data_IF_974559461417
#
_entry.id   IF_974559461417
#
_cell.length_a   1.000
_cell.length_b   1.000
_cell.length_c   1.000
_cell.angle_alpha   90.00
_cell.angle_beta   90.00
_cell.angle_gamma   90.00
#
_symmetry.space_group_name_H-M   'P 1'
#
loop_
_entity.id
_entity.type
_entity.pdbx_description
1 polymer ?
#
# COMPACT_ATOMS: atom_id res chain seq x y z
N UNK A 1 26.35 -16.50 27.32
CA UNK A 1 26.12 -14.96 27.54
C UNK A 1 24.33 -14.50 27.85
N UNK A 2 24.17 -14.23 29.01
CA UNK A 2 23.13 -13.94 29.18
C UNK A 2 21.78 -13.04 27.78
N UNK A 3 20.81 -13.21 27.65
CA UNK A 3 20.40 -12.45 26.46
C UNK A 3 19.87 -11.44 27.18
N UNK A 4 20.19 -9.75 26.75
CA UNK A 4 19.55 -8.70 27.23
C UNK A 4 17.69 -8.70 26.59
N UNK A 5 17.03 -8.43 27.30
CA UNK A 5 15.92 -8.30 26.89
C UNK A 5 15.65 -6.67 25.90
N UNK A 6 15.60 -6.52 24.48
CA UNK A 6 15.62 -5.69 23.56
C UNK A 6 14.00 -4.40 24.20
N UNK A 7 14.02 -3.07 24.64
CA UNK A 7 13.24 -2.75 24.78
C UNK A 7 13.02 -1.78 23.68
N UNK A 8 11.47 -2.21 22.89
CA UNK A 8 11.06 -1.04 22.05
C UNK A 8 9.63 -0.21 22.20
N UNK A 9 9.42 0.47 21.29
CA UNK A 9 8.11 0.75 21.76
C UNK A 9 6.46 0.26 21.67
N UNK A 10 5.77 0.23 22.46
CA UNK A 10 4.41 -0.29 22.23
C UNK A 10 3.94 -0.14 20.83
N UNK A 11 4.19 0.81 20.66
CA UNK A 11 3.70 1.24 19.06
C UNK A 11 4.24 0.51 17.99
N UNK A 12 5.43 0.06 17.94
CA UNK A 12 5.76 -0.50 17.02
C UNK A 12 6.10 -2.08 16.98
N UNK A 13 5.19 -2.40 17.99
CA UNK A 13 4.72 -3.96 17.25
C UNK A 13 3.38 -3.70 16.74
N UNK A 14 2.56 -3.09 16.96
CA UNK A 14 1.03 -2.30 16.28
C UNK A 14 1.78 -2.78 14.66
N UNK A 15 2.31 -1.01 14.52
CA UNK A 15 3.05 -1.04 13.36
C UNK A 15 3.41 -2.27 12.46
N UNK A 16 4.33 -3.06 12.99
CA UNK A 16 5.19 -4.38 12.07
C UNK A 16 3.56 -5.62 12.50
N UNK A 17 2.97 -5.52 12.78
CA UNK A 17 1.78 -6.34 12.38
C UNK A 17 0.79 -6.19 11.32
N UNK A 18 0.90 -4.90 11.46
CA UNK A 18 -0.25 -4.36 10.21
C UNK A 18 0.61 -4.34 8.80
N UNK A 19 1.82 -3.54 9.37
CA UNK A 19 2.38 -4.54 7.91
C UNK A 19 2.58 -5.55 7.41
N UNK A 20 3.36 -6.60 8.02
CA UNK A 20 3.22 -8.19 7.94
C UNK A 20 1.59 -8.45 7.21
N UNK A 21 0.49 -8.09 7.95
CA UNK A 21 -0.61 -8.67 7.20
C UNK A 21 -0.72 -7.78 6.11
N UNK A 22 -0.13 -6.34 5.57
CA UNK A 22 -0.47 -5.99 4.42
C UNK A 22 0.24 -6.83 3.66
N UNK A 23 1.84 -6.91 4.08
CA UNK A 23 2.43 -7.89 2.95
C UNK A 23 2.12 -9.39 2.70
N UNK A 24 1.67 -9.47 3.43
CA UNK A 24 0.46 -11.82 2.99
C UNK A 24 0.00 -11.10 2.18
N UNK A 25 -0.99 -9.81 2.53
CA UNK A 25 -2.53 -9.55 1.86
C UNK A 25 -2.12 -9.66 0.02
N UNK A 26 -0.91 -8.35 0.15
CA UNK A 26 -0.34 -8.36 -1.15
C UNK A 26 -0.09 -9.78 -2.14
N UNK A 27 0.82 -10.96 -0.99
CA UNK A 27 0.99 -12.30 -2.23
C UNK A 27 -0.14 -12.84 -2.35
N UNK A 28 -0.73 -13.14 -1.01
CA UNK A 28 -2.22 -13.89 -1.67
C UNK A 28 -2.99 -12.87 -2.52
N UNK A 29 -3.19 -11.76 -2.49
CA UNK A 29 -3.96 -11.28 -3.54
C UNK A 29 -3.61 -11.15 -4.77
N UNK A 30 -2.14 -11.35 -4.98
CA UNK A 30 -1.50 -10.93 -6.37
C UNK A 30 -1.45 -12.39 -6.91
N UNK A 31 -1.14 -13.84 -6.33
CA UNK A 31 -1.02 -15.25 -6.37
C UNK A 31 -2.85 -15.29 -6.69
N UNK A 32 -3.62 -15.30 -6.42
CA UNK A 32 -5.10 -15.21 -6.93
C UNK A 32 -5.38 -14.36 -8.34
N UNK A 33 -4.69 -12.95 -8.09
CA UNK A 33 -5.13 -12.41 -9.63
C UNK A 33 -4.01 -13.11 -10.84
N UNK A 34 -3.30 -13.45 -10.02
CA UNK A 34 -2.72 -14.18 -10.93
C UNK A 34 -3.30 -15.49 -11.96
N UNK A 35 -3.22 -16.70 -10.97
CA UNK A 35 -4.36 -17.72 -11.66
C UNK A 35 -5.06 -17.52 -12.08
N UNK A 36 -6.10 -16.57 -11.44
CA UNK A 36 -7.63 -15.85 -12.21
C UNK A 36 -7.05 -15.44 -13.85
N UNK A 37 -5.98 -14.55 -14.26
CA UNK A 37 -5.61 -14.46 -15.20
C UNK A 37 -4.97 -16.00 -16.05
N UNK A 38 -4.58 -16.49 -15.42
CA UNK A 38 -4.08 -17.47 -16.29
C UNK A 38 -5.29 -18.39 -16.29
N UNK A 39 -6.12 -19.00 -15.14
CA UNK A 39 -7.73 -19.56 -15.98
C UNK A 39 -8.54 -19.15 -16.96
N UNK A 40 -8.27 -17.36 -17.05
CA UNK A 40 -8.64 -16.98 -18.11
C UNK A 40 -8.35 -17.38 -19.48
N UNK A 41 -7.14 -17.11 -19.29
CA UNK A 41 -6.43 -17.38 -20.53
C UNK A 41 -6.15 -18.51 -20.95
N UNK A 42 -6.43 -19.07 -20.03
CA UNK A 42 -6.30 -20.89 -20.95
C UNK A 42 -7.47 -21.60 -20.93
N UNK A 43 -8.52 -21.15 -20.57
CA UNK A 43 -10.22 -21.06 -20.97
C UNK A 43 -10.58 -20.57 -21.86
N UNK A 44 -10.73 -19.74 -21.77
CA UNK A 44 -11.01 -18.59 -22.57
C UNK A 44 -10.73 -18.05 -23.87
N UNK A 45 -8.91 -18.53 -23.89
CA UNK A 45 -8.61 -17.49 -25.32
C UNK A 45 -8.42 -19.13 -25.99
N UNK A 46 -8.21 -20.61 -25.85
CA UNK A 46 -8.56 -21.40 -26.67
C UNK A 46 -10.21 -21.73 -27.51
N UNK A 47 -11.18 -21.18 -25.89
CA UNK A 47 -12.63 -20.84 -26.79
C UNK A 47 -12.73 -20.01 -27.78
N UNK A 48 -12.16 -18.53 -27.51
CA UNK A 48 -12.47 -17.52 -28.48
C UNK A 48 -11.47 -18.25 -29.49
N UNK A 49 -10.79 -18.41 -29.57
CA UNK A 49 -10.03 -18.70 -31.18
C UNK A 49 -10.57 -20.39 -31.77
N UNK A 50 -11.23 -20.92 -31.04
CA UNK A 50 -12.29 -22.16 -31.78
C UNK A 50 -13.38 -21.27 -32.21
N UNK A 51 -14.18 -20.73 -31.72
CA UNK A 51 -15.63 -20.27 -32.55
C UNK A 51 -15.17 -18.92 -33.74
N UNK A 52 -13.42 -18.62 -33.59
CA UNK A 52 -13.14 -17.60 -34.75
C UNK A 52 -12.97 -18.57 -36.25
N UNK A 53 -12.64 -19.68 -35.98
CA UNK A 53 -12.23 -20.87 -36.70
C UNK A 53 -13.05 -21.88 -37.36
N UNK A 54 -14.57 -21.11 -36.79
CA UNK A 54 -15.67 -21.61 -37.46
C UNK A 54 -16.42 -22.88 -36.79
N UNK A 55 -15.71 -23.17 -35.76
CA UNK A 55 -16.15 -24.65 -35.37
C UNK A 55 -17.62 -24.37 -33.79
N UNK A 56 -18.35 -23.53 -34.18
CA UNK A 56 -19.61 -22.75 -33.89
C UNK A 56 -20.46 -23.97 -32.93
N UNK A 57 -20.92 -24.75 -34.68
CA UNK A 57 -21.50 -26.06 -33.73
C UNK A 57 -20.78 -27.17 -33.03
N UNK A 58 -19.47 -27.48 -32.77
CA UNK A 58 -19.40 -27.92 -31.86
C UNK A 58 -19.41 -27.09 -30.41
N UNK A 59 -19.04 -26.16 -30.61
CA UNK A 59 -19.35 -25.54 -29.35
C UNK A 59 -20.92 -25.57 -28.78
N UNK A 60 -21.89 -24.93 -29.93
CA UNK A 60 -23.83 -24.70 -29.23
C UNK A 60 -24.20 -26.38 -28.87
N UNK A 61 -23.46 -27.60 -29.42
CA UNK A 61 -23.45 -28.79 -28.75
C UNK A 61 -22.80 -29.05 -27.30
N UNK A 62 -21.91 -28.56 -27.15
CA UNK A 62 -21.26 -28.31 -25.79
C UNK A 62 -22.46 -27.52 -24.68
N UNK A 63 -22.70 -26.89 -25.17
CA UNK A 63 -23.67 -25.60 -24.14
C UNK A 63 -25.23 -26.73 -23.69
N UNK A 64 -25.33 -27.00 -25.04
CA UNK A 64 -26.92 -27.68 -24.77
C UNK A 64 -26.64 -29.42 -24.14
N UNK A 65 -25.50 -29.93 -24.54
CA UNK A 65 -25.14 -30.75 -23.38
C UNK A 65 -24.74 -30.13 -22.05
N UNK A 66 -24.63 -29.41 -21.86
CA UNK A 66 -24.82 -28.97 -20.08
C UNK A 66 -26.05 -28.79 -20.11
N UNK A 67 -27.06 -27.83 -20.34
CA UNK A 67 -27.81 -27.68 -19.90
C UNK A 67 -29.33 -28.76 -19.96
N UNK A 68 -28.91 -29.84 -20.58
CA UNK A 68 -29.89 -31.14 -21.18
C UNK A 68 -29.22 -32.40 -20.28
N UNK A 69 -28.01 -32.15 -19.69
CA UNK A 69 -27.11 -33.27 -19.21
C UNK A 69 -26.53 -34.33 -19.73
N UNK A 70 -26.94 -34.13 -21.38
CA UNK A 70 -26.62 -35.00 -22.40
C UNK A 70 -25.42 -34.96 -22.69
N UNK A 71 -24.61 -36.23 -23.32
CA UNK A 71 -23.80 -36.13 -23.52
C UNK A 71 -23.80 -35.27 -25.31
N UNK A 72 -22.47 -34.57 -25.72
CA UNK A 72 -22.17 -33.94 -26.59
C UNK A 72 -22.33 -34.78 -27.99
N UNK A 73 -22.20 -36.12 -27.96
CA UNK A 73 -22.13 -37.19 -29.19
C UNK A 73 -23.67 -37.34 -29.70
N UNK A 74 -24.45 -37.43 -28.35
CA UNK A 74 -26.01 -37.79 -27.79
C UNK A 74 -26.87 -36.55 -28.89
N UNK A 75 -26.36 -35.35 -29.02
CA UNK A 75 -26.61 -33.53 -29.27
C UNK A 75 -26.88 -33.97 -30.56
N UNK A 76 -28.45 -34.12 -31.27
CA UNK A 76 -28.83 -34.12 -32.58
C UNK A 76 -28.37 -32.63 -33.31
N UNK A 77 -27.45 -32.74 -34.28
CA UNK A 77 -27.42 -31.34 -34.82
C UNK A 77 -28.56 -30.46 -35.61
N UNK A 78 -29.99 -31.99 -35.81
CA UNK A 78 -31.03 -30.92 -36.58
C UNK A 78 -31.69 -29.84 -35.07
N UNK A 79 -31.84 -30.60 -34.16
CA UNK A 79 -32.01 -29.60 -32.91
C UNK A 79 -31.59 -28.57 -32.27
N UNK A 80 -30.06 -28.33 -32.86
CA UNK A 80 -29.17 -27.47 -32.40
C UNK A 80 -29.77 -26.24 -33.51
N UNK A 81 -29.72 -26.93 -35.11
CA UNK A 81 -30.06 -26.45 -35.81
C UNK A 81 -31.45 -25.25 -35.91
N UNK A 82 -32.19 -25.99 -35.16
CA UNK A 82 -33.78 -25.59 -35.11
C UNK A 82 -33.70 -24.14 -33.86
N UNK A 83 -32.82 -24.58 -32.95
CA UNK A 83 -32.83 -23.26 -31.71
C UNK A 83 -32.02 -22.53 -32.60
N UNK A 84 -31.21 -22.56 -33.55
CA UNK A 84 -29.79 -21.56 -34.11
C UNK A 84 -30.75 -21.08 -35.55
N UNK A 85 -31.93 -21.46 -35.79
CA UNK A 85 -32.25 -21.47 -37.10
C UNK A 85 -33.56 -20.06 -37.09
N UNK A 86 -33.19 -19.14 -36.06
CA UNK A 86 -34.41 -18.16 -35.36
C UNK A 86 -33.40 -17.07 -37.01
N UNK A 87 -33.92 -16.35 -37.53
CA UNK A 87 -34.06 -15.50 -38.32
C UNK A 87 -33.22 -14.57 -38.94
N UNK A 88 -31.95 -14.44 -37.67
CA UNK A 88 -31.02 -13.59 -37.19
C UNK A 88 -29.94 -14.46 -36.62
N UNK A 89 -29.77 -15.46 -36.72
CA UNK A 89 -28.71 -16.75 -36.66
C UNK A 89 -27.21 -15.36 -36.59
N UNK A 90 -26.92 -15.16 -37.42
CA UNK A 90 -25.47 -14.23 -38.14
C UNK A 90 -25.81 -13.41 -37.38
N UNK A 91 -26.77 -12.59 -36.63
CA UNK A 91 -26.89 -11.18 -36.02
C UNK A 91 -26.74 -11.21 -34.81
N UNK A 92 -26.70 -12.95 -34.28
CA UNK A 92 -27.09 -12.89 -32.79
C UNK A 92 -25.31 -13.39 -32.55
N UNK A 93 -25.18 -14.04 -33.12
CA UNK A 93 -23.36 -14.42 -33.53
C UNK A 93 -22.71 -13.00 -33.21
N UNK A 94 -23.13 -12.50 -34.61
CA UNK A 94 -22.24 -10.95 -34.30
C UNK A 94 -22.22 -10.32 -33.44
N UNK A 95 -23.71 -10.13 -32.54
CA UNK A 95 -24.04 -9.26 -31.00
C UNK A 95 -23.14 -9.69 -30.11
N UNK A 96 -23.03 -11.54 -30.18
CA UNK A 96 -22.26 -12.11 -28.59
C UNK A 96 -20.69 -11.76 -29.17
N UNK A 97 -20.33 -12.40 -30.41
CA UNK A 97 -18.82 -11.75 -31.02
C UNK A 97 -18.37 -10.15 -30.34
N UNK A 98 -19.30 -9.45 -30.63
CA UNK A 98 -19.12 -7.78 -30.22
C UNK A 98 -18.96 -7.83 -28.58
N UNK A 99 -20.29 -8.41 -28.11
CA UNK A 99 -19.55 -8.49 -26.76
C UNK A 99 -19.06 -8.99 -26.21
N UNK A 100 -18.12 -10.09 -26.59
CA UNK A 100 -17.27 -11.05 -25.85
C UNK A 100 -16.17 -9.58 -26.44
N UNK A 101 -15.90 -9.37 -27.48
CA UNK A 101 -14.79 -8.13 -27.99
C UNK A 101 -14.78 -7.71 -27.13
N UNK A 102 -16.00 -6.71 -26.50
CA UNK A 102 -15.86 -5.95 -25.57
C UNK A 102 -15.85 -6.01 -24.20
N UNK A 103 -16.00 -7.24 -24.04
CA UNK A 103 -15.58 -7.92 -22.10
C UNK A 103 -14.23 -8.05 -22.50
N UNK A 104 -13.68 -8.58 -23.65
CA UNK A 104 -12.25 -8.65 -23.51
C UNK A 104 -11.40 -7.63 -23.65
N UNK A 105 -12.36 -6.74 -24.23
CA UNK A 105 -11.32 -4.99 -24.24
C UNK A 105 -11.38 -4.50 -22.91
N UNK A 106 -12.61 -4.83 -21.91
CA UNK A 106 -12.64 -4.56 -20.74
C UNK A 106 -11.29 -5.19 -19.74
N UNK A 107 -11.37 -6.96 -19.89
CA UNK A 107 -10.49 -7.40 -19.47
C UNK A 107 -8.86 -7.28 -19.81
N UNK A 108 -8.71 -6.92 -21.14
CA UNK A 108 -7.34 -6.22 -21.05
C UNK A 108 -7.16 -5.03 -20.68
N UNK A 109 -7.98 -4.13 -20.74
CA UNK A 109 -7.90 -2.94 -19.68
C UNK A 109 -7.56 -2.88 -18.35
N UNK A 110 -7.86 -4.05 -17.75
CA UNK A 110 -8.26 -4.92 -16.15
C UNK A 110 -6.77 -5.70 -16.14
N UNK A 111 -5.68 -5.43 -17.09
CA UNK A 111 -4.49 -6.20 -17.26
C UNK A 111 -3.81 -6.70 -15.69
N UNK A 112 -3.23 -7.39 -15.56
CA UNK A 112 -2.10 -7.81 -14.51
C UNK A 112 -1.06 -6.83 -13.45
N UNK A 113 -1.15 -6.34 -14.93
CA UNK A 113 0.49 -5.34 -14.42
C UNK A 113 -0.46 -4.13 -13.53
N UNK A 114 -1.67 -3.54 -14.53
CA UNK A 114 -2.52 -2.72 -13.76
C UNK A 114 -2.70 -3.10 -12.16
N UNK A 115 -3.43 -4.05 -12.21
CA UNK A 115 -3.76 -4.73 -10.95
C UNK A 115 -2.50 -4.53 -9.93
N UNK A 116 -1.42 -5.07 -10.43
CA UNK A 116 -0.36 -5.11 -9.90
C UNK A 116 0.22 -3.78 -9.43
N UNK A 117 -0.12 -3.00 -9.98
CA UNK A 117 0.55 -1.72 -10.00
C UNK A 117 -0.18 -1.00 -8.89
N UNK A 118 -1.34 -1.13 -8.85
CA UNK A 118 -2.83 -0.36 -8.17
C UNK A 118 -2.37 -1.09 -6.48
N UNK A 119 -1.79 -2.36 -6.44
CA UNK A 119 -1.68 -2.74 -5.57
C UNK A 119 -0.46 -2.28 -3.94
N UNK A 120 0.66 -1.87 -5.47
CA UNK A 120 1.81 -1.84 -5.22
C UNK A 120 1.65 -0.06 -4.26
N UNK A 121 0.19 0.64 -5.11
CA UNK A 121 0.59 2.48 -4.97
C UNK A 121 -1.00 2.25 -3.79
N UNK A 122 -1.31 1.28 -3.39
CA UNK A 122 -2.41 1.35 -2.76
C UNK A 122 -1.60 0.80 -1.39
N UNK A 123 -0.63 0.11 -1.60
CA UNK A 123 -0.02 -0.17 0.06
C UNK A 123 1.03 0.63 0.24
N UNK A 124 1.85 1.20 -0.93
CA UNK A 124 2.98 2.26 -0.24
C UNK A 124 2.37 3.62 0.58
N UNK A 125 1.06 3.84 -0.07
CA UNK A 125 -0.20 5.04 1.20
C UNK A 125 -0.50 4.38 2.14
N UNK A 126 -0.79 3.20 2.39
CA UNK A 126 -1.17 2.50 3.50
C UNK A 126 0.20 2.75 4.86
N UNK A 127 0.76 1.97 3.83
CA UNK A 127 2.26 1.83 5.13
C UNK A 127 3.28 3.43 5.46
N UNK A 128 2.85 4.05 4.20
CA UNK A 128 2.95 5.54 4.98
C UNK A 128 2.12 6.06 5.80
N UNK A 129 0.74 6.21 5.80
CA UNK A 129 -0.11 6.24 6.55
C UNK A 129 -0.04 5.54 7.70
N UNK A 130 0.69 4.05 8.14
CA UNK A 130 0.49 3.51 9.39
C UNK A 130 1.86 4.14 9.69
N UNK A 131 2.81 4.64 9.39
CA UNK A 131 3.97 4.78 9.67
C UNK A 131 3.56 6.65 10.73
N UNK A 132 2.72 7.55 9.72
CA UNK A 132 2.61 8.65 10.49
C UNK A 132 1.75 8.50 11.10
N UNK A 133 1.05 7.09 11.89
CA UNK A 133 0.10 7.10 12.87
C UNK A 133 0.99 6.49 13.71
N UNK A 134 1.87 5.65 13.58
CA UNK A 134 3.08 5.11 14.55
C UNK A 134 3.72 6.70 15.33
N UNK A 135 4.13 7.64 14.40
CA UNK A 135 4.83 9.10 14.45
C UNK A 135 3.73 9.63 15.27
N UNK A 136 2.27 9.79 15.34
CA UNK A 136 1.56 10.42 15.96
C UNK A 136 1.16 9.92 17.39
N UNK A 137 0.78 8.97 17.71
CA UNK A 137 0.66 7.79 18.71
C UNK A 137 1.74 8.41 19.78
N UNK A 138 3.32 7.97 19.46
CA UNK A 138 4.43 8.22 19.93
C UNK A 138 4.62 9.77 20.34
N UNK A 139 3.92 10.92 19.75
CA UNK A 139 4.01 12.11 20.40
C UNK A 139 2.59 12.13 21.00
N UNK A 140 1.91 11.84 20.54
CA UNK A 140 0.05 11.86 21.46
C UNK A 140 0.36 11.51 22.85
N UNK A 141 1.12 10.51 23.61
CA UNK A 141 1.28 9.66 24.32
C UNK A 141 2.31 10.83 25.22
N UNK A 142 3.39 11.26 24.47
CA UNK A 142 4.62 11.97 25.30
C UNK A 142 3.82 13.33 25.67
N UNK A 143 2.86 14.10 24.70
CA UNK A 143 1.85 15.74 25.35
C UNK A 143 1.18 15.28 26.13
N UNK A 144 0.45 14.01 25.97
CA UNK A 144 -1.22 13.73 27.14
C UNK A 144 -0.19 13.39 28.47
N UNK A 145 1.12 12.68 28.91
CA UNK A 145 2.03 12.46 29.55
C UNK A 145 2.62 13.47 30.16
N UNK A 146 3.16 14.28 29.58
CA UNK A 146 4.29 15.60 29.79
C UNK A 146 3.70 16.77 29.33
N UNK A 147 2.41 17.07 29.24
CA UNK A 147 1.70 18.15 29.19
C UNK A 147 2.26 19.54 29.35
N UNK A 148 3.54 19.80 30.04
CA UNK A 148 4.32 20.97 30.13
C UNK A 148 5.26 21.10 29.18
N UNK A 149 5.19 19.73 28.09
CA UNK A 149 6.27 20.37 26.71
C UNK A 149 5.11 21.20 25.97
N UNK A 150 3.81 21.44 25.86
CA UNK A 150 2.89 21.82 25.36
C UNK A 150 3.38 23.77 25.64
N UNK A 151 4.25 24.41 25.12
CA UNK A 151 4.02 25.81 25.23
C UNK A 151 2.96 26.57 24.69
N UNK A 152 1.92 25.97 23.98
CA UNK A 152 0.92 27.05 23.62
C UNK A 152 0.25 27.46 25.23
N UNK A 153 0.46 29.12 24.99
CA UNK A 153 -0.15 29.69 26.14
C UNK A 153 -1.32 30.18 26.10
N UNK A 154 -1.72 30.09 24.49
CA UNK A 154 -3.53 30.41 24.15
C UNK A 154 -4.46 28.96 23.63
N UNK A 155 -5.56 28.98 23.98
CA UNK A 155 -6.51 27.64 23.88
C UNK A 155 -7.49 28.83 23.24
N UNK A 156 -7.59 28.22 22.04
CA UNK A 156 -8.50 29.22 20.76
C UNK A 156 -9.87 29.04 21.48
N UNK A 157 -10.93 29.81 21.45
CA UNK A 157 -12.05 30.30 22.00
C UNK A 157 -13.28 28.72 22.17
N UNK A 158 -13.10 28.36 20.64
CA UNK A 158 -13.85 26.94 20.09
C UNK A 158 -13.39 26.09 20.98
N UNK A 159 -12.36 25.85 21.70
CA UNK A 159 -11.91 24.50 22.68
C UNK A 159 -12.16 25.09 24.78
N UNK A 160 -11.95 26.30 24.35
CA UNK A 160 -12.86 26.99 25.80
C UNK A 160 -14.11 26.26 26.26
N UNK A 161 -14.69 26.31 24.76
CA UNK A 161 -16.37 26.77 24.86
C UNK A 161 -16.47 24.97 25.24
N UNK A 162 -15.82 23.83 24.19
CA UNK A 162 -16.12 22.54 24.79
C UNK A 162 -15.55 21.90 26.58
N UNK A 163 -15.03 22.83 27.03
CA UNK A 163 -15.03 23.07 28.71
C UNK A 163 -15.90 23.11 29.09
N UNK A 164 -16.91 24.11 28.59
CA UNK A 164 -17.90 25.16 29.62
C UNK A 164 -18.93 23.88 29.68
N UNK A 165 -18.73 23.56 28.19
CA UNK A 165 -20.11 21.84 28.09
C UNK A 165 -19.99 20.77 28.71
N UNK A 166 -19.15 20.19 28.91
CA UNK A 166 -18.53 19.04 29.24
C UNK A 166 -17.88 19.25 30.33
N UNK A 167 -16.76 19.94 30.81
CA UNK A 167 -16.28 20.21 32.11
C UNK A 167 -15.31 19.10 32.45
N UNK A 168 -14.90 18.66 31.17
CA UNK A 168 -13.28 17.43 31.22
C UNK A 168 -12.18 17.97 30.72
N UNK A 169 -11.36 18.66 31.76
CA UNK A 169 -10.24 19.03 31.34
C UNK A 169 -9.20 18.09 30.77
N UNK A 170 -9.38 16.87 30.82
CA UNK A 170 -8.44 15.86 30.19
C UNK A 170 -8.71 15.62 28.21
N UNK A 171 -10.67 15.73 28.57
CA UNK A 171 -10.58 15.64 26.56
C UNK A 171 -10.01 17.32 26.13
N UNK A 172 -9.85 18.39 26.77
CA UNK A 172 -9.24 19.98 26.06
C UNK A 172 -7.34 19.15 25.93
N UNK A 173 -6.58 18.87 26.82
CA UNK A 173 -5.66 18.11 26.40
C UNK A 173 -5.32 17.42 25.75
N UNK A 174 -6.16 16.37 25.29
CA UNK A 174 -6.44 15.39 24.34
C UNK A 174 -6.54 16.25 22.50
N UNK A 175 -7.19 17.38 23.08
CA UNK A 175 -7.93 18.20 21.71
C UNK A 175 -6.58 19.16 21.52
N UNK A 176 -5.84 19.39 22.14
CA UNK A 176 -4.55 20.29 21.83
C UNK A 176 -3.48 19.62 21.45
N UNK A 177 -2.92 18.31 22.21
CA UNK A 177 -2.00 17.54 21.98
C UNK A 177 -2.36 17.37 20.66
N UNK A 178 -3.42 17.35 19.93
CA UNK A 178 -4.25 16.39 18.70
C UNK A 178 -3.71 17.55 17.49
N UNK A 179 -4.40 18.69 18.40
CA UNK A 179 -4.28 19.83 17.13
C UNK A 179 -2.58 20.46 17.12
N UNK A 180 -1.67 20.06 17.65
CA UNK A 180 -0.61 20.35 17.45
C UNK A 180 0.20 19.44 16.62
N UNK A 181 0.04 17.80 17.07
CA UNK A 181 0.57 16.64 16.24
C UNK A 181 0.29 17.36 14.71
N UNK A 182 -1.59 17.36 14.38
CA UNK A 182 -1.86 17.50 13.26
C UNK A 182 -1.30 19.08 12.58
N UNK A 183 -0.89 19.89 13.16
CA UNK A 183 -0.63 20.97 12.62
C UNK A 183 1.14 20.56 12.12
N UNK A 184 1.82 19.98 12.91
CA UNK A 184 3.08 19.38 12.50
C UNK A 184 3.61 18.43 11.33
N UNK A 185 2.35 17.56 11.31
CA UNK A 185 2.11 16.73 9.73
C UNK A 185 1.88 17.02 8.81
N UNK A 186 1.51 18.35 8.76
CA UNK A 186 1.21 19.38 7.85
C UNK A 186 3.02 19.84 6.90
N UNK A 187 3.99 19.81 8.02
CA UNK A 187 5.27 20.18 7.87
C UNK A 187 6.14 18.91 6.94
N UNK A 188 7.19 19.53 6.87
CA UNK A 188 8.32 18.30 6.16
C UNK A 188 8.79 17.64 7.64
N UNK A 189 9.63 16.42 7.30
CA UNK A 189 10.00 15.79 8.26
C UNK A 189 10.94 16.18 9.04
N UNK A 190 12.08 17.15 8.48
CA UNK A 190 12.88 18.13 9.26
C UNK A 190 12.27 18.41 10.18
N UNK A 191 11.08 19.47 10.13
CA UNK A 191 9.97 19.82 11.10
C UNK A 191 9.83 19.37 12.15
N UNK A 192 9.26 18.39 11.48
CA UNK A 192 8.77 17.19 12.66
C UNK A 192 10.01 16.78 13.45
N UNK A 193 10.81 15.98 12.79
CA UNK A 193 12.32 15.59 14.09
C UNK A 193 13.01 16.89 14.72
N UNK A 194 12.86 17.84 14.10
CA UNK A 194 13.18 19.23 15.14
C UNK A 194 12.48 19.11 16.32
N UNK A 195 10.82 18.70 16.13
CA UNK A 195 9.71 18.97 16.83
C UNK A 195 10.03 17.76 18.29
N UNK A 196 10.80 16.39 17.77
CA UNK A 196 11.54 15.64 18.66
C UNK A 196 12.57 15.74 19.37
N UNK A 197 13.40 16.50 18.05
CA UNK A 197 14.60 17.15 19.34
C UNK A 197 14.47 17.81 20.36
N UNK A 198 13.68 19.32 20.33
CA UNK A 198 13.44 20.36 20.77
C UNK A 198 12.34 19.79 21.60
N UNK A 199 11.28 20.43 21.53
CA UNK A 199 9.96 20.10 22.78
C UNK A 199 10.75 18.90 23.24
N UNK A 200 10.40 17.39 22.77
CA UNK A 200 10.67 16.51 23.86
C UNK A 200 11.56 15.62 24.49
N UNK A 201 12.97 16.61 23.38
CA UNK A 201 14.54 16.29 23.75
C UNK A 201 14.76 14.75 23.35
N UNK A 202 14.21 14.14 22.60
CA UNK A 202 14.75 13.10 21.66
C UNK A 202 15.88 13.40 20.87
N UNK A 203 16.96 13.14 20.75
CA UNK A 203 18.07 13.07 20.15
C UNK A 203 18.03 12.04 19.36
N UNK A 204 17.34 12.50 17.84
CA UNK A 204 17.08 10.92 17.01
C UNK A 204 18.58 11.61 16.04
N UNK A 205 19.46 10.23 15.80
CA UNK A 205 20.99 10.56 14.75
C UNK A 205 20.58 10.61 13.59
N UNK A 206 19.88 11.15 13.00
CA UNK A 206 19.15 11.30 11.32
C UNK A 206 20.40 12.48 10.72
N UNK A 207 20.63 11.26 9.77
CA UNK A 207 21.05 12.22 8.43
C UNK A 207 20.42 13.34 7.66
N UNK A 208 20.72 14.15 7.40
CA UNK A 208 20.14 14.92 6.55
C UNK A 208 19.69 14.62 5.04
N UNK A 209 20.29 13.77 4.58
CA UNK A 209 20.35 13.16 3.32
C UNK A 209 19.07 11.94 3.58
N UNK A 210 19.02 10.96 4.95
CA UNK A 210 18.14 10.35 5.24
C UNK A 210 16.34 11.15 4.97
N UNK A 211 16.39 11.73 6.34
CA UNK A 211 15.64 12.85 6.10
C UNK A 211 15.04 13.32 4.78
N UNK A 212 15.67 13.68 3.98
CA UNK A 212 15.52 14.35 2.58
C UNK A 212 14.84 13.50 2.00
N UNK A 213 15.54 11.93 1.84
CA UNK A 213 15.05 10.56 0.85
C UNK A 213 13.37 10.49 1.25
N UNK A 214 13.22 10.53 2.93
CA UNK A 214 11.99 10.06 3.70
C UNK A 214 11.08 11.18 3.02
N UNK A 215 11.42 12.66 3.00
CA UNK A 215 10.37 13.60 2.35
C UNK A 215 10.40 13.56 0.86
N UNK A 216 11.16 12.81 0.11
CA UNK A 216 10.79 12.29 -1.33
C UNK A 216 10.04 11.33 -1.73
N UNK A 217 9.80 10.23 -1.00
CA UNK A 217 8.74 9.11 -0.86
C UNK A 217 7.54 9.66 -0.09
N UNK A 218 7.54 10.88 0.85
CA UNK A 218 5.98 11.54 1.17
C UNK A 218 5.77 12.44 -0.28
N UNK A 219 6.70 12.92 -1.38
CA UNK A 219 6.23 13.57 -2.19
C UNK A 219 5.54 11.97 -3.18
N UNK A 220 6.20 11.55 -3.48
CA UNK A 220 5.82 10.03 -4.30
C UNK A 220 4.76 10.03 -3.72
N UNK A 221 4.06 9.62 -2.43
CA UNK A 221 2.56 9.07 -2.01
C UNK A 221 1.44 10.35 -2.18
N UNK A 222 2.27 11.52 -2.68
CA UNK A 222 1.16 13.01 -2.74
C UNK A 222 0.81 12.78 -4.17
N UNK A 223 1.88 12.53 -5.13
CA UNK A 223 1.32 12.15 -6.41
C UNK A 223 0.52 11.08 -6.75
N UNK A 224 0.74 10.04 -5.95
CA UNK A 224 -0.17 8.74 -6.51
C UNK A 224 -1.72 9.46 -5.84
N UNK A 225 -1.76 10.23 -4.37
CA UNK A 225 -2.88 10.53 -3.71
C UNK A 225 -3.73 11.36 -4.85
N UNK A 226 -2.90 12.40 -5.43
CA UNK A 226 -3.78 13.47 -5.63
C UNK A 226 -3.45 14.10 -7.51
N UNK A 227 -2.39 13.42 -7.86
CA UNK A 227 -1.87 13.62 -9.43
C UNK A 227 -2.01 12.24 -10.18
N UNK A 228 -2.70 11.03 -9.92
CA UNK A 228 -2.65 9.61 -10.55
C UNK A 228 -0.97 9.22 -10.83
N UNK A 229 -0.19 10.25 -10.29
CA UNK A 229 1.27 9.54 -10.16
C UNK A 229 2.35 10.27 -10.84
N UNK A 230 1.49 11.09 -11.52
CA UNK A 230 2.37 12.19 -12.31
C UNK A 230 3.24 13.43 -12.23
N UNK A 231 3.93 13.43 -12.73
CA UNK A 231 5.59 14.33 -11.97
C UNK A 231 5.05 15.90 -12.43
N UNK A 232 4.72 16.50 -11.41
CA UNK A 232 4.03 18.25 -11.80
C UNK A 232 5.56 18.70 -11.20
N UNK A 233 5.53 20.17 -11.57
CA UNK A 233 6.21 20.93 -11.26
C UNK A 233 6.77 21.36 -9.70
N UNK A 234 5.39 21.13 -8.99
CA UNK A 234 5.68 21.11 -7.54
C UNK A 234 6.48 20.24 -6.82
N UNK A 235 6.10 19.16 -7.34
CA UNK A 235 7.12 18.25 -7.03
C UNK A 235 8.28 17.96 -7.21
N UNK A 236 9.03 18.40 -8.64
CA UNK A 236 10.48 18.50 -9.00
C UNK A 236 11.30 19.41 -8.15
N UNK A 237 10.28 20.74 -7.66
CA UNK A 237 10.86 21.37 -7.19
C UNK A 237 11.22 21.18 -6.15
N UNK A 238 10.53 20.40 -4.75
CA UNK A 238 10.59 19.59 -4.16
C UNK A 238 11.63 18.77 -3.52
N UNK A 239 11.88 18.11 -5.13
CA UNK A 239 13.40 17.05 -4.77
C UNK A 239 13.90 18.20 -4.88
N UNK A 240 14.33 18.50 -6.02
CA UNK A 240 15.47 19.75 -6.17
C UNK A 240 15.78 20.36 -5.09
N UNK A 241 14.91 21.03 -3.88
CA UNK A 241 15.14 21.81 -2.69
C UNK A 241 15.66 20.64 -1.95
N UNK A 242 15.70 19.62 -1.95
CA UNK A 242 16.09 18.05 -0.97
C UNK A 242 17.44 17.80 -1.42
N UNK A 243 17.63 18.17 -2.61
CA UNK A 243 19.21 17.67 -3.42
C UNK A 243 18.85 16.59 -3.04
N UNK A 244 17.84 15.74 -3.82
CA UNK A 244 17.89 14.19 -4.12
C UNK A 244 17.36 14.34 -5.48
N UNK A 245 18.09 12.89 -6.38
CA UNK A 245 18.16 12.70 -7.96
C UNK A 245 17.27 11.56 -8.29
N UNK A 246 17.29 10.96 -9.07
CA UNK A 246 16.60 9.66 -9.56
C UNK A 246 16.85 8.26 -9.14
N UNK A 247 18.53 8.38 -8.69
CA UNK A 247 19.10 7.36 -7.93
C UNK A 247 18.80 6.85 -6.07
N UNK A 248 18.59 8.71 -5.79
CA UNK A 248 17.80 8.52 -4.20
C UNK A 248 17.06 8.05 -3.76
N UNK A 249 16.09 8.07 -4.54
CA UNK A 249 14.64 7.33 -4.80
C UNK A 249 14.32 6.37 -5.96
N UNK A 250 15.29 5.89 -6.14
CA UNK A 250 15.03 4.89 -6.95
C UNK A 250 14.41 4.59 -8.66
N UNK A 251 14.00 5.74 -8.86
CA UNK A 251 13.26 6.32 -9.86
C UNK A 251 13.76 5.92 -11.47
N UNK A 252 13.32 5.77 -11.95
CA UNK A 252 13.88 5.76 -13.78
C UNK A 252 14.01 7.21 -14.27
N UNK A 253 13.17 8.20 -14.02
CA UNK A 253 13.48 9.53 -14.44
C UNK A 253 12.36 10.66 -13.55
N UNK A 254 12.81 11.80 -13.27
CA UNK A 254 12.14 12.66 -13.38
C UNK A 254 11.46 13.92 -13.89
N UNK A 255 11.15 13.39 -14.99
CA UNK A 255 10.83 14.46 -16.33
C UNK A 255 9.07 14.36 -16.33
N UNK A 256 8.65 15.89 -16.50
CA UNK A 256 7.51 16.23 -16.07
C UNK A 256 6.71 15.82 -16.81
N UNK A 257 5.62 15.44 -16.30
CA UNK A 257 4.51 14.66 -17.10
C UNK A 257 4.39 13.12 -17.16
N UNK A 258 5.81 12.27 -16.66
CA UNK A 258 5.76 11.02 -16.75
C UNK A 258 5.18 10.78 -15.70
N UNK A 259 4.92 9.14 -15.19
CA UNK A 259 4.03 8.31 -14.18
C UNK A 259 5.27 7.53 -13.55
N UNK A 260 5.50 8.32 -12.40
CA UNK A 260 5.91 7.64 -11.45
C UNK A 260 5.20 6.14 -11.09
N UNK A 261 5.76 4.63 -11.69
CA UNK A 261 5.54 3.24 -11.37
C UNK A 261 5.93 2.93 -10.12
N UNK A 262 5.22 2.98 -9.02
CA UNK A 262 5.21 2.30 -7.36
C UNK A 262 5.33 0.54 -7.93
N UNK A 263 6.55 0.11 -7.92
CA UNK A 263 6.53 -1.36 -7.74
C UNK A 263 7.33 -2.02 -6.27
N UNK A 264 7.62 -3.12 -6.17
CA UNK A 264 8.27 -3.69 -5.51
C UNK A 264 9.46 -3.40 -4.90
N UNK A 265 10.51 -2.71 -5.79
CA UNK A 265 11.98 -2.30 -5.65
C UNK A 265 11.56 -1.08 -4.88
N UNK A 266 10.93 -0.08 -5.10
CA UNK A 266 10.46 1.20 -4.59
C UNK A 266 9.79 1.29 -3.02
N UNK A 267 9.20 0.31 -3.10
CA UNK A 267 8.47 -0.45 -1.69
C UNK A 267 9.18 -1.10 -1.04
N UNK A 268 9.78 -1.64 -1.15
CA UNK A 268 11.29 -2.28 -0.64
C UNK A 268 12.13 -1.41 0.02
N UNK A 269 12.66 -0.29 -0.71
CA UNK A 269 13.87 0.59 -0.39
C UNK A 269 13.36 1.53 0.69
N UNK A 270 11.40 1.96 0.52
CA UNK A 270 10.26 2.71 1.03
C UNK A 270 10.57 1.80 2.36
N UNK A 271 10.41 0.81 2.63
CA UNK A 271 9.84 0.01 3.98
C UNK A 271 11.62 0.13 4.66
N UNK A 272 12.44 -0.58 4.17
CA UNK A 272 13.56 -0.37 4.75
C UNK A 272 14.18 0.75 5.56
N UNK A 273 14.14 2.20 5.00
CA UNK A 273 14.32 3.89 5.28
C UNK A 273 12.69 3.46 6.50
N UNK A 274 11.99 3.16 6.65
CA UNK A 274 11.09 3.45 7.92
C UNK A 274 11.64 2.54 8.86
N UNK A 275 11.83 1.65 8.65
CA UNK A 275 12.22 0.28 9.46
C UNK A 275 13.58 1.29 10.50
N UNK A 276 14.55 1.79 9.65
CA UNK A 276 15.41 2.33 10.28
C UNK A 276 15.30 3.60 11.20
N UNK A 277 13.85 4.49 10.70
CA UNK A 277 13.52 5.62 11.23
C UNK A 277 13.09 5.43 12.69
N UNK A 278 12.13 3.62 12.42
CA UNK A 278 11.70 3.21 13.55
C UNK A 278 12.10 2.63 14.66
N UNK A 279 13.52 2.01 14.33
CA UNK A 279 14.30 1.55 15.23
C UNK A 279 15.05 2.64 15.61
N UNK A 280 15.64 3.83 15.58
CA UNK A 280 16.29 4.76 15.95
C UNK A 280 15.22 5.58 17.23
N UNK A 281 13.74 5.78 16.31
CA UNK A 281 12.93 6.11 17.40
C UNK A 281 12.67 5.60 18.48
N UNK A 282 12.13 4.30 18.92
CA UNK A 282 12.01 3.35 19.69
C UNK A 282 13.28 3.44 20.62
N UNK A 283 14.50 3.34 20.58
CA UNK A 283 15.96 2.91 20.93
C UNK A 283 15.60 4.15 21.80
N UNK A 284 15.80 5.64 21.13
CA UNK A 284 16.15 6.70 22.11
C UNK A 284 14.87 6.83 23.00
N UNK A 285 13.58 6.84 22.42
CA UNK A 285 11.90 6.81 23.15
C UNK A 285 12.01 5.45 24.61
N UNK A 286 12.31 4.67 24.31
CA UNK A 286 12.71 4.06 25.22
C UNK A 286 13.67 4.57 26.20
N UNK A 287 15.03 4.79 25.73
CA UNK A 287 15.78 5.37 26.88
C UNK A 287 15.27 6.07 27.53
N UNK A 288 14.50 7.22 27.31
CA UNK A 288 14.32 8.90 27.76
C UNK A 288 12.79 8.37 27.98
N UNK A 289 12.05 7.58 28.36
CA UNK A 289 10.63 7.27 28.39
C UNK A 289 10.69 6.05 29.05
N UNK A 290 10.91 4.93 29.75
CA UNK A 290 10.82 3.97 29.94
C UNK A 290 9.82 3.20 30.58
N UNK A 291 8.59 3.95 30.61
CA UNK A 291 6.96 3.69 30.60
C UNK A 291 6.79 3.37 29.14
N UNK A 292 7.33 3.36 28.22
CA UNK A 292 7.22 3.03 27.07
C UNK A 292 7.99 1.87 27.02
N UNK A 293 8.69 1.27 27.52
CA UNK A 293 9.27 0.65 27.02
C UNK A 293 8.47 -1.24 27.29
N UNK A 294 8.35 -1.67 26.17
CA UNK A 294 7.54 -2.93 25.72
C UNK A 294 8.83 -4.02 26.36
N UNK A 295 8.90 -5.04 27.47
CA UNK A 295 9.47 -5.73 27.69
C UNK A 295 9.32 -7.03 26.44
N UNK A 296 9.93 -7.05 25.35
CA UNK A 296 9.76 -8.19 24.19
C UNK A 296 10.91 -8.97 25.05
N UNK A 297 10.67 -10.46 24.94
CA UNK A 297 11.65 -11.58 25.02
C UNK A 297 12.66 -11.30 23.53
N UNK A 298 13.79 -11.59 23.81
CA UNK A 298 14.70 -10.85 23.09
C UNK A 298 14.94 -11.89 21.94
N UNK A 299 14.41 -12.95 21.65
CA UNK A 299 14.54 -13.58 20.38
C UNK A 299 13.30 -12.82 19.48
N UNK A 300 12.31 -12.52 20.00
CA UNK A 300 11.18 -12.07 19.03
C UNK A 300 11.41 -10.75 18.44
N UNK A 301 12.26 -9.64 19.38
CA UNK A 301 12.91 -8.48 18.41
C UNK A 301 14.26 -9.11 17.23
N UNK A 302 14.84 -9.71 17.46
CA UNK A 302 15.75 -10.28 16.36
C UNK A 302 15.18 -11.16 15.71
N UNK A 303 14.17 -11.63 15.92
CA UNK A 303 13.50 -12.86 14.87
C UNK A 303 12.77 -11.85 14.55
N UNK A 304 11.83 -10.52 14.51
CA UNK A 304 11.08 -9.52 14.16
C UNK A 304 11.80 -8.93 13.31
N UNK A 305 13.00 -8.37 13.38
CA UNK A 305 13.87 -7.41 12.32
C UNK A 305 14.27 -8.38 11.48
N UNK A 306 14.72 -9.69 11.72
CA UNK A 306 15.27 -10.71 11.38
C UNK A 306 13.82 -11.42 10.11
N UNK A 307 12.94 -11.14 9.88
CA UNK A 307 11.40 -11.86 9.30
C UNK A 307 11.21 -10.83 9.08
N UNK A 308 11.23 -9.16 9.59
CA UNK A 308 10.88 -8.38 8.31
C UNK A 308 12.06 -8.41 7.13
N UNK A 309 13.51 -8.41 7.31
CA UNK A 309 13.91 -8.43 6.60
C UNK A 309 13.77 -9.50 5.69
N UNK A 310 13.55 -11.02 5.97
CA UNK A 310 13.59 -12.45 5.98
C UNK A 310 12.12 -11.72 4.77
N UNK A 311 10.92 -10.56 5.05
CA UNK A 311 9.94 -11.22 3.82
C UNK A 311 10.27 -10.20 2.99
N UNK A 312 11.13 -9.17 2.89
CA UNK A 312 11.87 -8.43 2.19
C UNK A 312 12.41 -9.18 1.18
N UNK A 313 13.34 -9.98 1.41
CA UNK A 313 14.48 -11.02 0.83
C UNK A 313 13.46 -11.85 0.17
N UNK A 314 12.74 -13.07 0.41
CA UNK A 314 12.16 -13.47 0.09
C UNK A 314 11.44 -13.05 -0.92
N UNK A 315 10.42 -12.12 -0.62
CA UNK A 315 10.03 -11.00 -2.17
C UNK A 315 10.59 -10.76 -2.85
N UNK A 316 11.89 -10.28 -2.62
CA UNK A 316 12.64 -10.28 -3.65
C UNK A 316 13.09 -11.91 -5.09
N UNK A 317 13.31 -12.96 -3.63
CA UNK A 317 14.14 -13.94 -4.22
C UNK A 317 12.38 -14.98 -4.92
N UNK A 318 10.83 -14.85 -4.60
CA UNK A 318 10.11 -15.02 -5.12
C UNK A 318 9.80 -14.48 -6.91
N UNK A 319 10.35 -13.50 -6.39
CA UNK A 319 9.96 -12.61 -8.07
C UNK A 319 11.42 -13.02 -9.21
N UNK A 320 12.36 -13.15 -8.95
CA UNK A 320 13.47 -13.39 -9.63
C UNK A 320 13.35 -14.90 -10.37
N UNK A 321 12.66 -15.87 -9.83
CA UNK A 321 12.03 -17.36 -9.82
C UNK A 321 11.24 -17.05 -11.17
N UNK A 322 10.30 -15.21 -11.22
CA UNK A 322 8.92 -15.37 -11.75
C UNK A 322 9.50 -15.05 -13.26
N UNK A 323 10.45 -14.26 -13.15
CA UNK A 323 11.00 -13.31 -14.64
C UNK A 323 11.60 -14.65 -15.45
N UNK A 324 11.94 -15.56 -15.38
CA UNK A 324 12.15 -16.89 -16.02
C UNK A 324 10.72 -18.03 -16.50
#
# INVERSE_FOLDING_TARGET
MEKKPVNICIYSRQFVQNVESILTSIEVVRNKIKEGFDEFNERFMPFLKNIKEGNLDHYMRRIRARETGVKIEDINLNEVERFVSTPNKDNYVKEMLKDMENTLALVKDVSFERMEEFLYRSNMIYIFTEFENYLFKCIKFILLKYPEILDEKSIKLKEIRLIQDNANLGLVKEIIAENTILDLFYKNYHEIFKYFKKPLGLELDFSKEIINKLNGYKEIRNLHTHGDGKINLLFQNRILNWNLSTEDLNLPSLKLGEKIIVDHFLISDFLNLLFDFIIEIDVVMAKKFPELRFEMESLDHLFFMTYVKYLTEKWTNVLDEVKD
#
